data_IF_824358905816
#
_entry.id   IF_824358905816
#
_cell.length_a   1.000
_cell.length_b   1.000
_cell.length_c   1.000
_cell.angle_alpha   90.00
_cell.angle_beta   90.00
_cell.angle_gamma   90.00
#
_symmetry.space_group_name_H-M   'P 1'
#
loop_
_entity.id
_entity.type
_entity.pdbx_description
1 polymer ?
#
# COMPACT_ATOMS: atom_id res chain seq x y z
N UNK A 1 -9.70 6.11 7.61
CA UNK A 1 -9.82 5.07 8.80
C UNK A 1 -11.51 4.64 8.71
N UNK A 2 -11.94 4.87 8.10
CA UNK A 2 -13.66 4.55 8.70
C UNK A 2 -14.44 3.88 9.09
N UNK A 3 -13.86 2.55 8.26
CA UNK A 3 -14.17 1.19 8.80
C UNK A 3 -13.43 0.56 9.84
N UNK A 4 -12.26 1.26 10.41
CA UNK A 4 -11.26 0.84 11.39
C UNK A 4 -12.00 -0.12 12.80
N UNK A 5 -12.86 0.71 13.40
CA UNK A 5 -13.35 0.36 14.78
C UNK A 5 -14.08 -1.38 14.56
N UNK A 6 -14.86 -1.07 13.15
CA UNK A 6 -16.22 -2.64 12.48
C UNK A 6 -15.53 -3.36 12.32
N UNK A 7 -14.07 -3.15 11.90
CA UNK A 7 -12.77 -4.22 11.23
C UNK A 7 -12.38 -4.40 12.50
N UNK A 8 -11.96 -4.23 13.90
CA UNK A 8 -11.12 -4.59 14.73
C UNK A 8 -12.29 -5.09 15.45
N UNK A 9 -13.64 -5.14 15.95
CA UNK A 9 -14.64 -5.38 16.57
C UNK A 9 -14.78 -6.98 15.84
N UNK A 10 -15.11 -7.10 14.52
CA UNK A 10 -15.23 -8.40 13.87
C UNK A 10 -13.92 -9.39 13.74
N UNK A 11 -12.75 -8.91 13.53
CA UNK A 11 -11.76 -9.33 13.47
C UNK A 11 -11.62 -10.65 15.51
N UNK A 12 -11.89 -9.39 16.61
CA UNK A 12 -11.46 -9.69 17.89
C UNK A 12 -13.07 -11.35 17.97
N UNK A 13 -14.10 -10.55 17.71
CA UNK A 13 -15.32 -11.65 17.43
C UNK A 13 -15.22 -12.86 16.76
N UNK A 14 -14.52 -13.12 15.55
CA UNK A 14 -14.07 -14.45 15.30
C UNK A 14 -12.34 -15.18 15.65
N UNK A 15 -11.80 -13.99 16.63
CA UNK A 15 -10.43 -14.93 17.11
C UNK A 15 -10.07 -14.59 16.11
N UNK A 16 -9.31 -13.89 15.51
CA UNK A 16 -8.51 -13.14 14.29
C UNK A 16 -8.20 -11.76 14.84
N UNK A 17 -6.49 -12.19 14.72
CA UNK A 17 -5.49 -10.61 15.30
C UNK A 17 -5.96 -8.94 14.69
N UNK A 18 -6.26 -8.60 14.57
CA UNK A 18 -6.56 -7.46 14.11
C UNK A 18 -5.13 -6.62 13.36
N UNK A 19 -5.04 -6.03 12.17
CA UNK A 19 -4.11 -5.61 11.58
C UNK A 19 -4.57 -4.00 11.23
N UNK A 20 -4.34 -2.76 12.23
CA UNK A 20 -4.92 -1.50 11.96
C UNK A 20 -3.78 -0.98 10.74
N UNK A 21 -4.23 -0.39 9.37
CA UNK A 21 -3.19 0.40 8.98
C UNK A 21 -4.64 1.45 7.79
N UNK A 22 -3.54 1.70 6.94
CA UNK A 22 -4.19 3.02 5.97
C UNK A 22 -3.02 2.90 4.76
N UNK A 23 -3.67 2.69 3.75
CA UNK A 23 -3.18 2.95 2.54
C UNK A 23 -3.42 4.66 2.64
N UNK A 24 -2.34 5.27 2.20
CA UNK A 24 -2.42 7.17 2.80
C UNK A 24 -1.67 7.64 1.26
N UNK A 25 -1.99 8.72 0.61
CA UNK A 25 -1.45 9.49 -0.45
C UNK A 25 -0.26 10.11 -0.24
N UNK A 26 0.43 10.33 -1.05
CA UNK A 26 1.94 11.41 -0.35
C UNK A 26 2.09 12.16 -1.50
N UNK A 27 1.60 13.34 -0.87
CA UNK A 27 1.85 14.46 -2.12
C UNK A 27 3.22 14.75 -2.97
N UNK A 28 3.52 14.99 -3.96
CA UNK A 28 4.90 14.81 -4.52
C UNK A 28 5.73 15.84 -4.06
N UNK A 29 5.14 16.80 -3.48
CA UNK A 29 5.64 18.42 -3.34
C UNK A 29 5.40 18.49 -1.51
N UNK A 30 4.48 19.52 -1.49
CA UNK A 30 3.90 19.59 -0.26
C UNK A 30 1.92 19.40 -0.24
N UNK A 31 1.67 19.05 0.82
CA UNK A 31 0.27 18.27 1.02
C UNK A 31 -0.48 19.89 0.80
N UNK A 32 0.15 21.09 1.09
CA UNK A 32 -0.66 22.99 0.92
C UNK A 32 -0.55 22.94 -0.40
N UNK A 33 0.29 22.35 -1.34
CA UNK A 33 0.32 22.92 -3.09
C UNK A 33 -1.09 22.39 -3.83
N UNK A 34 -1.91 23.21 -4.31
CA UNK A 34 -3.07 22.31 -4.89
C UNK A 34 -3.34 22.83 -6.51
N UNK A 35 -2.28 23.03 -6.85
CA UNK A 35 -2.38 23.33 -8.15
C UNK A 35 -2.64 22.48 -9.16
N UNK A 36 -2.93 22.04 -10.14
CA UNK A 36 -2.99 21.45 -11.40
C UNK A 36 -1.95 20.48 -11.40
N UNK A 37 -0.62 20.70 -11.72
CA UNK A 37 0.72 19.89 -11.30
C UNK A 37 0.60 18.55 -10.11
N UNK A 38 -0.62 19.62 -9.04
CA UNK A 38 0.13 18.77 -7.57
C UNK A 38 -1.36 17.46 -7.44
N UNK A 39 -2.30 17.73 -8.83
CA UNK A 39 -2.99 16.38 -8.57
C UNK A 39 -2.66 14.95 -8.20
N UNK A 40 -1.92 14.87 -8.94
CA UNK A 40 -0.73 13.18 -8.10
C UNK A 40 -0.81 13.36 -6.61
N UNK A 41 -0.59 11.98 -6.72
CA UNK A 41 -0.04 11.40 -5.23
C UNK A 41 0.46 10.06 -5.37
N UNK A 42 1.21 9.46 -4.63
CA UNK A 42 2.14 8.56 -4.96
C UNK A 42 1.61 7.53 -3.42
N UNK A 43 0.98 6.35 -3.83
CA UNK A 43 0.44 5.35 -2.29
C UNK A 43 1.70 5.02 -1.94
N UNK A 44 1.41 4.77 -0.10
CA UNK A 44 2.15 4.22 0.85
C UNK A 44 1.26 3.38 1.88
N UNK A 45 1.10 2.37 2.22
CA UNK A 45 1.05 1.68 3.23
C UNK A 45 1.89 1.91 4.53
N UNK A 46 0.78 2.13 5.59
CA UNK A 46 1.15 2.44 6.79
C UNK A 46 0.17 1.69 7.66
N UNK A 47 1.04 0.63 8.40
CA UNK A 47 0.53 -0.28 9.58
C UNK A 47 0.86 0.08 10.93
N UNK A 48 0.30 -0.35 11.89
CA UNK A 48 0.43 0.23 13.47
C UNK A 48 0.90 -0.64 13.84
N UNK A 49 2.25 -0.50 14.42
CA UNK A 49 2.84 -1.41 15.21
C UNK A 49 2.52 -1.30 16.66
N UNK A 50 1.84 0.00 17.44
CA UNK A 50 2.13 0.51 18.70
C UNK A 50 0.99 1.33 18.48
N UNK A 51 0.68 1.77 20.10
CA UNK A 51 -0.22 2.61 20.35
C UNK A 51 0.18 4.60 19.70
N UNK A 52 1.59 4.65 19.66
CA UNK A 52 2.19 5.43 19.09
C UNK A 52 1.94 5.77 17.74
N UNK A 53 2.48 4.47 17.05
CA UNK A 53 1.95 4.16 15.81
C UNK A 53 0.41 4.58 15.48
N UNK A 54 -0.27 4.13 16.02
CA UNK A 54 -1.88 4.17 15.89
C UNK A 54 -1.92 5.72 16.05
N UNK A 55 -1.77 6.58 17.11
CA UNK A 55 -2.05 8.07 17.16
C UNK A 55 -1.50 9.22 16.38
N UNK A 56 -0.11 8.87 16.04
CA UNK A 56 0.26 9.01 14.88
C UNK A 56 -0.57 8.66 13.36
N UNK A 57 -0.96 7.65 13.06
CA UNK A 57 -1.94 7.55 12.10
C UNK A 57 -3.07 8.14 11.64
N UNK A 58 -3.43 8.06 12.94
CA UNK A 58 -4.66 9.10 13.02
C UNK A 58 -4.47 10.67 12.89
N UNK A 59 -3.42 11.03 13.33
CA UNK A 59 -3.26 12.62 12.97
C UNK A 59 -2.64 12.53 11.37
N UNK A 60 -2.00 11.91 10.92
CA UNK A 60 -2.11 12.08 9.75
C UNK A 60 -2.68 12.35 9.19
N UNK A 61 -3.69 11.42 9.13
CA UNK A 61 -5.15 10.81 8.17
C UNK A 61 -5.75 11.88 8.52
N UNK A 62 -5.83 12.79 9.76
CA UNK A 62 -6.86 13.76 9.99
C UNK A 62 -5.95 15.20 9.16
N UNK A 63 -4.72 15.09 9.39
CA UNK A 63 -4.48 16.39 8.80
C UNK A 63 -4.13 16.28 7.06
N UNK A 64 -3.99 15.30 6.13
CA UNK A 64 -4.67 14.91 5.21
C UNK A 64 -5.92 15.25 4.97
N UNK A 65 -6.68 14.77 5.29
CA UNK A 65 -8.07 15.87 5.19
C UNK A 65 -8.28 17.21 5.32
N UNK A 66 -7.70 17.56 6.61
CA UNK A 66 -8.25 19.26 7.02
C UNK A 66 -6.76 20.35 6.35
N UNK A 67 -6.35 20.00 6.01
CA UNK A 67 -4.82 20.57 5.43
C UNK A 67 -4.77 20.10 3.92
N UNK A 68 -4.32 18.68 3.72
CA UNK A 68 -3.99 18.55 2.36
C UNK A 68 -4.81 17.90 1.48
N UNK A 69 -6.43 18.00 1.33
CA UNK A 69 -7.20 17.82 0.46
C UNK A 69 -7.24 18.30 -0.65
N UNK A 70 -6.70 17.42 -1.79
CA UNK A 70 -6.58 18.20 -2.88
C UNK A 70 -7.23 17.00 -4.27
N UNK A 71 -8.25 16.73 -4.56
CA UNK A 71 -8.61 15.85 -4.90
C UNK A 71 -9.20 14.54 -4.41
N UNK A 72 -7.68 14.59 -3.35
CA UNK A 72 -8.09 13.44 -2.15
C UNK A 72 -6.92 13.71 -1.55
N UNK A 73 -7.41 13.34 -0.30
CA UNK A 73 -6.73 13.49 1.09
C UNK A 73 -5.17 13.11 1.02
N UNK A 74 -4.26 14.35 1.27
CA UNK A 74 -3.14 13.74 1.03
C UNK A 74 -2.39 14.34 2.73
N UNK A 75 -1.08 13.69 2.65
CA UNK A 75 -0.17 13.76 3.55
C UNK A 75 1.37 14.16 2.78
N UNK A 76 2.29 14.37 3.44
CA UNK A 76 4.11 14.52 2.15
C UNK A 76 4.78 14.33 3.39
N UNK A 77 5.96 14.65 2.75
CA UNK A 77 7.19 13.35 3.51
C UNK A 77 7.42 14.46 4.58
N UNK A 78 7.15 15.97 4.56
CA UNK A 78 7.09 16.70 6.22
C UNK A 78 6.55 15.87 7.03
N UNK A 79 5.09 15.85 6.87
CA UNK A 79 4.16 15.16 8.03
C UNK A 79 5.06 13.86 8.31
N UNK A 80 5.05 13.05 7.38
CA UNK A 80 5.58 11.39 7.42
C UNK A 80 6.62 11.47 8.10
N UNK A 81 7.75 12.40 8.71
CA UNK A 81 8.95 12.39 8.91
C UNK A 81 8.75 12.41 10.52
N UNK A 82 7.42 13.86 10.71
CA UNK A 82 7.26 13.72 12.41
C UNK A 82 6.64 12.92 13.03
N UNK A 83 5.95 11.92 12.29
CA UNK A 83 5.12 11.30 12.85
C UNK A 83 4.96 9.57 12.20
N UNK A 84 6.11 9.22 12.00
CA UNK A 84 6.69 7.88 11.55
C UNK A 84 6.68 6.78 12.54
N UNK A 85 7.15 7.22 14.02
CA UNK A 85 7.24 6.41 15.02
C UNK A 85 5.78 5.33 15.06
N UNK A 86 6.67 4.28 15.57
CA UNK A 86 5.32 3.36 15.91
C UNK A 86 4.98 2.91 14.54
N UNK A 87 4.93 3.17 13.43
CA UNK A 87 4.72 2.81 12.17
C UNK A 87 5.81 1.65 11.34
N UNK A 88 5.31 1.11 10.80
CA UNK A 88 5.42 -0.08 9.65
C UNK A 88 5.10 0.27 8.42
N UNK A 89 6.32 0.67 7.25
CA UNK A 89 5.83 1.25 5.87
C UNK A 89 5.69 0.18 4.81
N UNK A 90 5.20 0.39 4.12
CA UNK A 90 5.45 -1.04 2.65
C UNK A 90 5.39 0.37 1.06
N UNK A 91 5.63 -0.44 0.55
CA UNK A 91 6.46 0.47 -0.88
C UNK A 91 4.78 0.85 -1.54
N UNK A 92 4.08 -0.33 -1.61
CA UNK A 92 2.67 -0.07 -1.95
C UNK A 92 2.75 -0.41 -3.38
N UNK A 93 1.77 -0.28 -4.15
CA UNK A 93 1.28 -0.94 -5.67
C UNK A 93 1.74 0.25 -6.06
N UNK A 94 1.79 -0.38 -8.15
CA UNK A 94 2.06 0.48 -8.94
C UNK A 94 2.25 1.95 -9.06
N UNK A 95 1.15 2.55 -8.15
CA UNK A 95 0.52 3.73 -8.12
C UNK A 95 1.35 4.23 -6.95
N UNK A 96 2.48 3.91 -6.11
CA UNK A 96 3.49 3.68 -5.41
C UNK A 96 5.16 4.65 -6.25
N UNK A 97 5.58 5.77 -5.22
CA UNK A 97 6.81 6.38 -5.73
C UNK A 97 7.57 5.94 -6.00
N UNK A 98 8.27 4.21 -5.73
CA UNK A 98 9.22 3.20 -6.14
C UNK A 98 8.81 2.97 -7.25
N UNK A 99 7.70 2.11 -7.34
CA UNK A 99 7.11 1.61 -8.17
C UNK A 99 6.91 2.13 -9.49
N UNK A 100 6.86 3.84 -9.40
CA UNK A 100 6.13 4.21 -10.61
C UNK A 100 7.82 4.78 -11.00
N UNK A 101 8.51 5.16 -10.46
CA UNK A 101 9.80 5.26 -11.28
C UNK A 101 10.69 4.19 -11.56
N UNK A 102 10.03 2.82 -10.93
CA UNK A 102 11.00 1.79 -12.01
C UNK A 102 10.19 1.80 -13.14
N UNK A 103 8.53 1.89 -13.23
CA UNK A 103 7.88 1.79 -14.49
C UNK A 103 8.81 2.80 -15.42
N UNK A 104 9.04 3.94 -15.30
CA UNK A 104 9.66 5.51 -15.76
C UNK A 104 11.32 5.23 -16.05
N UNK A 105 11.94 3.58 -15.99
CA UNK A 105 12.76 4.01 -16.33
C UNK A 105 14.19 4.38 -14.93
N UNK A 106 13.24 5.04 -13.95
CA UNK A 106 14.83 5.26 -13.04
C UNK A 106 14.61 5.13 -11.68
N UNK A 107 15.58 4.04 -12.04
CA UNK A 107 15.88 3.12 -11.18
C UNK A 107 16.78 3.88 -9.61
N UNK A 108 17.42 4.88 -10.20
CA UNK A 108 18.44 5.51 -9.36
C UNK A 108 17.42 6.09 -8.01
N UNK A 109 16.33 6.94 -8.47
CA UNK A 109 15.23 7.60 -7.76
C UNK A 109 14.26 6.70 -6.82
N UNK A 110 14.16 5.31 -7.72
CA UNK A 110 13.44 4.34 -6.88
C UNK A 110 14.52 3.90 -5.59
N UNK A 111 15.55 3.43 -5.53
CA UNK A 111 16.46 2.95 -4.79
C UNK A 111 16.97 4.23 -3.81
N UNK A 112 17.03 5.24 -4.25
CA UNK A 112 17.35 7.06 -3.37
C UNK A 112 16.24 6.57 -2.08
N UNK A 113 14.92 6.81 -2.85
CA UNK A 113 13.76 7.08 -2.37
C UNK A 113 13.65 5.57 -1.00
N UNK A 114 13.42 4.43 -1.62
CA UNK A 114 13.27 2.91 -0.80
C UNK A 114 14.51 3.52 0.18
N UNK A 115 16.02 3.53 0.12
CA UNK A 115 16.90 3.89 1.14
C UNK A 115 16.32 5.06 2.17
N UNK A 116 15.75 5.92 1.44
CA UNK A 116 15.56 7.05 2.78
C UNK A 116 14.20 6.79 3.40
N UNK A 117 13.11 6.37 3.05
CA UNK A 117 12.10 5.36 3.81
C UNK A 117 12.73 4.65 4.66
N UNK A 118 13.97 3.67 4.35
CA UNK A 118 14.20 2.17 5.52
C UNK A 118 14.66 3.60 6.45
N UNK A 119 15.69 4.38 6.22
CA UNK A 119 16.27 5.62 7.37
C UNK A 119 15.13 5.96 7.87
N UNK A 120 13.97 6.65 7.36
CA UNK A 120 12.87 7.61 8.21
C UNK A 120 12.30 6.31 9.31
N UNK A 121 11.79 4.70 8.51
CA UNK A 121 10.78 4.08 9.94
C UNK A 121 11.76 3.40 10.42
N UNK A 122 13.15 3.26 9.94
CA UNK A 122 14.15 2.39 10.66
C UNK A 122 13.84 0.92 10.19
N UNK A 123 15.30 0.28 10.50
CA UNK A 123 15.37 -0.95 10.02
C UNK A 123 14.43 -2.17 10.15
N UNK A 124 13.76 -3.14 9.54
CA UNK A 124 13.06 -3.37 9.29
C UNK A 124 11.47 -2.86 9.98
N UNK A 125 11.14 -2.07 9.72
CA UNK A 125 9.79 -1.51 9.53
C UNK A 125 9.58 -0.69 8.09
N UNK A 126 10.37 -1.08 7.36
CA UNK A 126 10.17 -0.62 6.25
C UNK A 126 9.94 -1.82 5.00
N UNK A 127 9.48 -2.31 4.04
CA UNK A 127 9.53 -2.85 3.21
C UNK A 127 9.10 -2.64 1.50
N UNK A 128 9.85 -3.61 0.94
CA UNK A 128 9.60 -3.22 -0.69
C UNK A 128 8.68 -4.46 -0.50
N UNK A 129 7.15 -3.84 -1.32
CA UNK A 129 5.84 -4.67 -1.47
C UNK A 129 5.98 -5.12 -2.88
N UNK A 130 5.69 -6.64 -3.44
CA UNK A 130 5.29 -6.92 -4.24
C UNK A 130 3.84 -7.46 -4.25
N UNK A 131 3.95 -7.39 -5.27
CA UNK A 131 2.01 -7.69 -5.95
C UNK A 131 2.43 -8.10 -7.04
N UNK A 132 1.38 -8.90 -7.36
CA UNK A 132 1.48 -10.31 -8.84
C UNK A 132 -0.34 -10.36 -9.28
N UNK A 133 -0.83 -9.37 -9.85
CA UNK A 133 -2.65 -9.71 -10.55
C UNK A 133 -2.72 -9.27 -11.83
N UNK A 134 -1.61 -10.00 -12.57
CA UNK A 134 -1.85 -10.43 -14.03
C UNK A 134 -1.11 -9.03 -14.71
N UNK A 135 -1.19 -7.89 -14.45
CA UNK A 135 -1.32 -6.28 -14.62
C UNK A 135 0.44 -6.40 -15.55
N UNK A 136 0.16 -5.77 -16.71
CA UNK A 136 1.19 -5.42 -17.42
C UNK A 136 2.44 -4.53 -16.61
N UNK A 137 3.90 -4.46 -16.43
CA UNK A 137 5.17 -3.96 -15.78
C UNK A 137 5.10 -4.58 -14.29
N UNK A 138 3.94 -5.18 -13.71
CA UNK A 138 4.07 -5.57 -12.23
C UNK A 138 5.27 -6.71 -12.14
N UNK A 139 5.66 -7.85 -12.71
CA UNK A 139 7.00 -8.21 -13.18
C UNK A 139 8.08 -7.88 -13.05
N UNK A 140 8.13 -6.75 -14.07
CA UNK A 140 9.32 -6.05 -14.16
C UNK A 140 9.57 -5.42 -12.94
N UNK A 141 8.43 -4.72 -12.40
CA UNK A 141 8.68 -4.19 -11.57
C UNK A 141 8.88 -5.10 -9.54
N UNK A 142 8.76 -6.04 -9.52
CA UNK A 142 8.98 -6.94 -8.53
C UNK A 142 10.60 -7.39 -9.03
N UNK A 143 10.70 -7.74 -9.95
CA UNK A 143 12.07 -7.87 -10.16
C UNK A 143 13.31 -6.70 -9.80
N UNK A 144 12.55 -5.40 -10.35
CA UNK A 144 13.82 -4.11 -9.74
C UNK A 144 13.38 -4.33 -8.43
N UNK A 145 12.31 -4.48 -7.97
CA UNK A 145 12.12 -4.43 -6.22
C UNK A 145 13.18 -5.41 -5.74
N UNK A 146 13.53 -6.62 -6.44
CA UNK A 146 13.93 -7.73 -6.02
C UNK A 146 15.62 -7.18 -5.85
N UNK A 147 16.04 -6.70 -6.80
CA UNK A 147 17.43 -6.59 -7.04
C UNK A 147 18.04 -5.24 -6.21
N UNK A 148 16.67 -3.72 -5.95
CA UNK A 148 16.76 -2.77 -4.63
C UNK A 148 17.52 -3.82 -3.27
N UNK A 149 16.18 -4.62 -3.21
CA UNK A 149 16.40 -5.54 -2.09
C UNK A 149 18.02 -6.00 -1.80
N UNK A 150 18.63 -7.08 -2.77
CA UNK A 150 19.71 -7.28 -2.82
C UNK A 150 20.65 -6.52 -2.53
N UNK A 151 20.68 -5.30 -3.09
CA UNK A 151 21.56 -4.47 -2.79
C UNK A 151 21.94 -3.33 -1.51
N UNK A 152 20.54 -3.16 -0.95
CA UNK A 152 20.43 -2.30 0.40
C UNK A 152 19.74 -3.13 1.67
N UNK A 153 19.15 -4.16 1.21
CA UNK A 153 18.98 -5.07 2.15
C UNK A 153 18.12 -4.61 2.68
N UNK A 154 16.76 -4.05 2.11
CA UNK A 154 15.12 -3.82 2.69
C UNK A 154 14.64 -4.71 2.35
N UNK A 155 14.16 -5.43 3.29
CA UNK A 155 13.24 -6.40 3.20
C UNK A 155 12.29 -6.39 1.72
N UNK A 156 12.00 -7.62 1.23
CA UNK A 156 10.62 -7.98 0.59
C UNK A 156 9.28 -7.84 1.66
N UNK A 157 8.38 -8.21 0.68
CA UNK A 157 6.65 -8.44 1.27
C UNK A 157 6.07 -8.62 0.37
N UNK A 158 5.11 -9.84 0.33
CA UNK A 158 4.05 -10.15 -0.75
C UNK A 158 2.85 -9.74 -0.49
N UNK A 159 2.28 -9.21 -0.86
CA UNK A 159 0.72 -8.53 -0.55
C UNK A 159 -0.34 -9.22 -1.36
N UNK A 160 -1.33 -8.78 -1.72
CA UNK A 160 -2.62 -9.36 -2.09
C UNK A 160 -3.34 -8.02 -2.66
N UNK A 161 -2.77 -6.89 -2.31
CA UNK A 161 -3.79 -5.95 -2.32
C UNK A 161 -5.39 -6.04 -2.91
N UNK A 162 -6.29 -6.65 -1.78
CA UNK A 162 -7.25 -7.20 -1.98
C UNK A 162 -8.63 -6.45 -2.22
N UNK A 163 -9.34 -5.73 -3.41
CA UNK A 163 -10.79 -5.73 -3.41
C UNK A 163 -11.67 -6.18 -3.41
N UNK A 164 -11.82 -7.46 -3.35
CA UNK A 164 -13.22 -7.93 -3.20
C UNK A 164 -12.79 -9.76 -2.29
N UNK A 165 -13.60 -10.27 -1.92
CA UNK A 165 -13.55 -11.41 -1.48
C UNK A 165 -12.91 -12.68 -2.40
N UNK A 166 -13.77 -12.62 -3.44
CA UNK A 166 -13.61 -14.66 -4.32
C UNK A 166 -13.79 -14.02 -5.49
N UNK A 167 -13.06 -14.57 -6.60
CA UNK A 167 -12.34 -14.00 -7.79
C UNK A 167 -13.74 -13.64 -8.83
N UNK A 168 -15.03 -14.83 -8.46
CA UNK A 168 -16.31 -14.24 -9.26
C UNK A 168 -16.75 -12.98 -8.53
N UNK A 169 -16.40 -12.13 -7.63
CA UNK A 169 -17.09 -10.82 -6.97
C UNK A 169 -16.47 -9.69 -8.08
N UNK A 170 -15.36 -9.68 -8.94
CA UNK A 170 -14.89 -9.07 -9.30
C UNK A 170 -15.81 -8.47 -10.54
N UNK A 171 -16.82 -8.89 -10.68
CA UNK A 171 -18.38 -8.13 -11.77
C UNK A 171 -18.63 -7.47 -10.84
N UNK A 172 -18.81 -7.69 -9.23
CA UNK A 172 -19.67 -6.93 -8.31
C UNK A 172 -18.94 -5.77 -8.22
N UNK A 173 -17.52 -5.58 -8.11
CA UNK A 173 -16.34 -4.74 -8.11
C UNK A 173 -16.66 -3.60 -9.00
N UNK A 174 -16.71 -4.51 -10.39
CA UNK A 174 -16.83 -3.18 -11.65
C UNK A 174 -18.28 -2.39 -11.42
N UNK A 175 -19.09 -2.72 -11.08
CA UNK A 175 -20.62 -2.40 -11.01
C UNK A 175 -20.24 -1.35 -9.40
N UNK A 176 -19.79 -1.88 -8.46
CA UNK A 176 -19.04 -0.55 -7.63
C UNK A 176 -18.34 0.81 -7.88
N UNK A 177 -17.58 -0.02 -9.04
CA UNK A 177 -16.48 1.78 -9.60
C UNK A 177 -17.59 2.29 -10.76
N UNK A 178 -18.71 1.61 -11.34
CA UNK A 178 -19.31 2.59 -12.23
C UNK A 178 -20.13 3.31 -11.53
N UNK A 179 -20.48 3.37 -10.51
CA UNK A 179 -21.38 3.78 -9.47
C UNK A 179 -20.81 4.90 -9.17
N UNK A 180 -19.34 4.83 -8.43
CA UNK A 180 -18.12 5.83 -7.97
C UNK A 180 -17.89 6.72 -8.81
N UNK A 181 -17.74 6.16 -9.78
CA UNK A 181 -17.17 7.22 -11.76
C UNK A 181 -18.23 7.91 -12.48
N UNK A 182 -19.78 7.64 -12.06
CA UNK A 182 -20.60 7.68 -12.30
C UNK A 182 -20.74 7.29 -13.82
N UNK A 183 -20.31 6.06 -14.00
CA UNK A 183 -20.15 5.89 -15.74
C UNK A 183 -20.94 4.35 -15.68
N UNK A 184 -21.50 3.94 -17.16
CA UNK A 184 -22.20 2.73 -17.24
C UNK A 184 -21.57 1.57 -17.61
N UNK A 185 -21.21 0.55 -17.35
CA UNK A 185 -20.53 -0.86 -17.94
C UNK A 185 -20.42 -1.22 -19.20
N UNK A 186 -21.92 -0.39 -20.12
CA UNK A 186 -22.32 -0.20 -21.25
C UNK A 186 -21.01 0.32 -21.94
N UNK A 187 -20.28 1.07 -21.52
CA UNK A 187 -19.71 3.00 -22.20
C UNK A 187 -18.02 1.90 -22.65
N UNK A 188 -17.97 0.80 -22.47
CA UNK A 188 -16.80 0.22 -22.78
C UNK A 188 -15.62 0.44 -22.30
N UNK A 189 -15.59 1.70 -21.29
CA UNK A 189 -14.41 2.17 -20.19
C UNK A 189 -14.26 1.12 -19.75
N UNK A 190 -12.96 0.46 -19.06
CA UNK A 190 -12.93 0.00 -17.63
C UNK A 190 -12.85 0.26 -16.86
N UNK A 191 -14.11 0.44 -16.68
CA UNK A 191 -14.60 0.93 -14.67
C UNK A 191 -14.34 -0.15 -13.70
N UNK A 192 -13.71 -1.31 -14.07
CA UNK A 192 -12.87 -2.66 -13.79
C UNK A 192 -11.68 -2.45 -13.67
N UNK A 193 -11.07 -3.41 -12.96
CA UNK A 193 -9.38 -3.56 -13.11
C UNK A 193 -9.10 -4.20 -13.89
N UNK A 194 -7.98 -4.02 -14.46
CA UNK A 194 -7.68 -5.08 -16.03
C UNK A 194 -7.89 -6.50 -15.58
N UNK A 195 -7.72 -7.02 -14.70
CA UNK A 195 -7.82 -8.24 -14.30
C UNK A 195 -8.86 -8.71 -13.32
N UNK A 196 -9.47 -10.17 -13.18
CA UNK A 196 -10.20 -10.82 -11.50
C UNK A 196 -9.33 -11.51 -10.72
N UNK A 197 -7.79 -11.04 -10.67
CA UNK A 197 -6.60 -11.10 -9.42
C UNK A 197 -6.75 -10.56 -8.67
N UNK A 198 -7.58 -9.00 -8.01
CA UNK A 198 -7.90 -9.01 -6.68
C UNK A 198 -8.82 -9.80 -5.89
N UNK A 199 -8.78 -10.72 -5.87
CA UNK A 199 -9.05 -11.68 -4.71
C UNK A 199 -8.61 -12.00 -3.77
N UNK A 200 -9.15 -12.22 -2.13
CA UNK A 200 -8.50 -13.17 -1.21
C UNK A 200 -8.00 -14.13 -1.28
N UNK A 201 -6.84 -14.15 -2.03
CA UNK A 201 -5.60 -15.66 -2.51
C UNK A 201 -5.75 -16.81 -1.04
N UNK A 202 -5.34 -17.47 -1.01
CA UNK A 202 -5.13 -18.77 -0.78
C UNK A 202 -3.43 -18.50 0.06
N UNK A 203 -2.62 -19.10 1.35
CA UNK A 203 -1.34 -18.88 1.31
C UNK A 203 -0.80 -19.74 0.18
N UNK A 204 -1.23 -20.94 0.12
CA UNK A 204 -0.36 -21.81 -1.53
C UNK A 204 -0.81 -20.95 -2.96
N UNK A 205 -1.55 -20.27 -3.52
CA UNK A 205 -1.86 -19.38 -4.10
C UNK A 205 -0.27 -18.06 -4.11
N UNK A 206 -0.31 -17.55 -2.86
CA UNK A 206 0.57 -16.56 -2.78
C UNK A 206 1.94 -17.43 -3.17
N UNK A 207 1.89 -18.35 -2.09
CA UNK A 207 3.51 -19.27 -2.49
C UNK A 207 4.20 -18.90 -3.71
N UNK A 208 3.04 -20.00 -4.73
CA UNK A 208 2.97 -20.11 -5.86
C UNK A 208 3.39 -18.52 -6.96
N UNK A 209 3.32 -17.82 -6.55
CA UNK A 209 3.70 -16.29 -6.95
C UNK A 209 5.41 -15.49 -6.82
N UNK A 210 5.28 -15.94 -5.62
CA UNK A 210 6.08 -15.30 -4.63
C UNK A 210 7.08 -16.06 -4.30
N UNK A 211 7.20 -17.15 -3.74
CA UNK A 211 8.31 -18.62 -3.42
C UNK A 211 9.64 -18.03 -3.74
N UNK A 212 9.44 -17.70 -4.91
CA UNK A 212 10.84 -17.12 -5.58
C UNK A 212 11.35 -16.25 -4.86
N UNK A 213 11.15 -15.25 -4.19
CA UNK A 213 11.47 -14.21 -3.60
C UNK A 213 11.73 -14.35 -1.93
N UNK A 214 13.14 -14.64 -1.78
CA UNK A 214 13.69 -14.51 -0.46
C UNK A 214 12.75 -14.04 0.66
N UNK A 215 12.38 -14.90 1.08
CA UNK A 215 11.56 -14.58 2.61
C UNK A 215 10.07 -13.77 2.35
N UNK A 216 9.72 -13.00 1.38
CA UNK A 216 8.75 -12.24 0.41
C UNK A 216 7.31 -12.60 1.55
N UNK A 217 7.05 -13.96 1.23
CA UNK A 217 5.97 -14.80 2.33
C UNK A 217 6.07 -14.69 3.44
N UNK A 218 7.00 -15.32 4.17
CA UNK A 218 7.81 -14.90 5.35
C UNK A 218 7.48 -13.99 6.23
N UNK A 219 7.87 -12.71 5.71
CA UNK A 219 7.62 -11.53 5.83
C UNK A 219 6.46 -10.87 6.31
N UNK A 220 5.47 -11.52 5.34
CA UNK A 220 4.14 -11.28 5.34
C UNK A 220 3.58 -11.46 6.76
N UNK A 221 3.77 -12.43 7.69
CA UNK A 221 3.82 -13.24 8.80
C UNK A 221 4.64 -12.46 9.41
N UNK A 222 5.59 -11.92 9.70
CA UNK A 222 6.31 -11.74 10.32
C UNK A 222 5.90 -10.32 10.71
N UNK A 223 5.42 -8.79 9.71
CA UNK A 223 5.12 -8.15 9.42
C UNK A 223 3.75 -8.04 10.42
N UNK A 224 2.78 -9.50 10.61
CA UNK A 224 1.51 -9.44 11.27
C UNK A 224 2.02 -9.66 12.70
N UNK A 225 3.49 -10.38 13.34
CA UNK A 225 3.40 -10.32 14.51
C UNK A 225 4.23 -9.33 15.24
N UNK A 226 4.66 -8.38 14.34
CA UNK A 226 5.31 -7.19 15.62
C UNK A 226 4.11 -6.35 15.52
N UNK A 227 2.63 -6.45 15.17
CA UNK A 227 1.87 -5.80 15.92
C UNK A 227 1.44 -5.65 17.23
N UNK A 228 1.15 -4.78 17.83
CA UNK A 228 0.46 -4.76 19.40
C UNK A 228 -0.84 -5.32 19.03
N UNK A 229 -1.56 -6.29 19.93
CA UNK A 229 -3.04 -6.38 20.49
C UNK A 229 -3.17 -5.06 21.08
N UNK A 230 -4.00 -4.63 20.54
CA UNK A 230 -4.75 -3.16 21.03
C UNK A 230 -5.72 -3.29 21.95
#
# INVERSE_FOLDING_TARGET
>A
MYGAVAFYDACRENGIKPIIGCEVYVARRSRFEKSGNDAGADHLILLVKNDTGYRNLIFMVSKAFTEGFYRKPRIDYELLSEHSEGLIALSACLAGYIPRHILNGDLEAAEEYAVKLDRLFGRGNFYLELQEHGIDGQRMVNECLAGISERTGIPLVATNDIHYLRKEDAKTQAVMMCIQTNTMISDGRPAAFATDEFYLKSADEMERLFGRYENACENTVTVSYTHLTL
#
